data_IF_178426247675
#
_entry.id   IF_178426247675
#
_cell.length_a   1.000
_cell.length_b   1.000
_cell.length_c   1.000
_cell.angle_alpha   90.00
_cell.angle_beta   90.00
_cell.angle_gamma   90.00
#
_symmetry.space_group_name_H-M   'P 1'
#
loop_
_entity.id
_entity.type
_entity.pdbx_description
1 polymer ?
#
# COMPACT_ATOMS: atom_id res chain seq x y z
N UNK A 1 -6.59 -12.88 -0.42
CA UNK A 1 -5.64 -11.48 -1.57
C UNK A 1 -4.25 -11.52 -0.95
N UNK A 2 -3.82 -11.71 -2.28
CA UNK A 2 -2.40 -11.65 -2.46
C UNK A 2 -1.87 -10.38 -2.42
N UNK A 3 -0.65 -10.02 -1.54
CA UNK A 3 -0.16 -8.25 -1.13
C UNK A 3 0.87 -8.35 -2.19
N UNK A 4 1.47 -7.20 -2.49
CA UNK A 4 2.96 -6.69 -2.71
C UNK A 4 2.85 -5.04 -2.22
N UNK A 5 3.68 -5.19 -0.75
CA UNK A 5 3.43 -3.41 -0.38
C UNK A 5 4.92 -3.64 -0.47
N UNK A 6 4.99 -2.01 -0.98
CA UNK A 6 5.98 -1.43 -1.81
C UNK A 6 6.47 -0.23 -0.73
N UNK A 7 7.89 0.17 -1.35
CA UNK A 7 8.13 1.44 -0.84
C UNK A 7 7.75 2.21 -1.28
N UNK A 8 8.01 2.31 -2.91
CA UNK A 8 8.26 3.54 -3.69
C UNK A 8 7.25 3.19 -5.15
N UNK A 9 6.57 1.80 -5.34
CA UNK A 9 5.71 1.30 -6.18
C UNK A 9 7.03 0.34 -7.15
N UNK A 10 6.48 -0.05 -8.19
CA UNK A 10 7.22 -1.17 -9.42
C UNK A 10 8.55 -0.16 -9.75
N UNK A 11 9.37 0.09 -8.99
CA UNK A 11 10.62 0.73 -9.29
C UNK A 11 11.86 0.04 -9.88
N UNK A 12 11.85 -1.52 -9.99
CA UNK A 12 13.02 -2.50 -10.66
C UNK A 12 12.05 -3.62 -11.54
N UNK A 13 12.98 -4.17 -11.98
CA UNK A 13 12.51 -5.29 -12.44
C UNK A 13 12.41 -7.09 -11.68
N UNK A 14 12.62 -6.64 -10.76
CA UNK A 14 12.52 -7.76 -9.63
C UNK A 14 10.76 -7.81 -9.53
N UNK A 15 10.93 -6.56 -8.48
CA UNK A 15 9.41 -6.02 -8.19
C UNK A 15 8.13 -6.13 -9.75
N UNK A 16 8.59 -6.07 -10.41
CA UNK A 16 7.66 -6.02 -11.61
C UNK A 16 7.55 -7.09 -11.88
N UNK A 17 8.49 -7.72 -12.17
CA UNK A 17 8.46 -9.97 -12.25
C UNK A 17 7.61 -10.22 -11.08
N UNK A 18 7.29 -10.03 -9.79
CA UNK A 18 6.88 -10.40 -8.46
C UNK A 18 5.19 -9.79 -8.87
N UNK A 19 5.11 -8.78 -9.58
CA UNK A 19 3.57 -8.10 -9.63
C UNK A 19 2.57 -9.21 -10.94
N UNK A 20 3.94 -9.38 -11.91
CA UNK A 20 2.99 -10.63 -13.08
C UNK A 20 3.24 -11.54 -12.50
N UNK A 21 3.55 -12.46 -11.90
CA UNK A 21 3.32 -13.70 -11.14
C UNK A 21 2.46 -13.49 -10.33
N UNK A 22 2.22 -12.77 -9.44
CA UNK A 22 0.79 -12.49 -8.58
C UNK A 22 -0.50 -12.65 -9.62
N UNK A 23 -0.56 -11.71 -10.47
CA UNK A 23 -1.34 -11.80 -11.47
C UNK A 23 -1.60 -12.80 -11.94
N UNK A 24 -1.02 -13.87 -12.19
CA UNK A 24 -1.05 -14.53 -13.35
C UNK A 24 -1.16 -14.88 -14.49
N UNK A 25 -1.00 -13.37 -15.20
CA UNK A 25 -1.60 -12.96 -16.54
C UNK A 25 -0.54 -11.70 -16.49
N UNK A 26 0.11 -11.03 -18.00
CA UNK A 26 0.39 -9.68 -18.55
C UNK A 26 -0.71 -8.91 -17.75
N UNK A 27 0.17 -7.49 -17.39
CA UNK A 27 -0.50 -6.39 -16.91
C UNK A 27 -1.14 -5.71 -17.87
N UNK A 28 -1.11 -5.76 -18.88
CA UNK A 28 -1.89 -5.69 -20.33
C UNK A 28 -2.80 -6.34 -20.69
N UNK A 29 -3.59 -7.37 -19.71
CA UNK A 29 -4.18 -8.41 -19.95
C UNK A 29 -5.44 -7.86 -18.63
N UNK A 30 -4.78 -7.17 -17.55
CA UNK A 30 -5.22 -7.10 -16.41
C UNK A 30 -6.30 -5.52 -15.89
N UNK A 31 -6.78 -6.14 -15.65
CA UNK A 31 -7.94 -4.82 -14.69
C UNK A 31 -7.46 -4.04 -13.32
N UNK A 32 -7.47 -2.72 -13.16
CA UNK A 32 -6.85 -2.35 -12.21
C UNK A 32 -7.92 -0.97 -11.74
N UNK A 33 -8.38 -1.25 -10.54
CA UNK A 33 -8.79 0.10 -9.80
C UNK A 33 -7.69 0.77 -8.76
N UNK A 34 -7.23 2.12 -9.10
CA UNK A 34 -6.60 3.22 -7.95
C UNK A 34 -7.22 3.74 -7.37
N UNK A 35 -7.07 3.36 -5.95
CA UNK A 35 -7.75 4.01 -4.49
C UNK A 35 -6.04 5.20 -4.22
N UNK A 36 -6.43 6.94 -4.55
CA UNK A 36 -5.60 7.79 -4.35
C UNK A 36 -5.75 8.24 -3.27
N UNK A 37 -7.14 7.58 -2.32
CA UNK A 37 -7.41 8.04 -1.24
C UNK A 37 -6.24 8.52 0.32
N UNK A 38 -5.15 8.18 0.42
CA UNK A 38 -4.10 8.11 1.65
C UNK A 38 -3.58 9.34 1.26
N UNK A 39 -3.34 10.21 -0.06
CA UNK A 39 -2.84 10.98 -0.76
C UNK A 39 -3.58 12.20 -0.05
N UNK A 40 -4.40 11.84 -0.22
CA UNK A 40 -5.32 13.20 0.19
C UNK A 40 -5.83 13.51 1.54
N UNK A 41 -5.31 12.22 2.71
CA UNK A 41 -4.84 12.83 4.15
C UNK A 41 -4.08 13.39 3.92
N UNK A 42 -2.61 13.92 3.32
CA UNK A 42 -1.45 14.86 3.37
C UNK A 42 -2.12 16.38 2.59
N UNK A 43 -3.98 15.61 2.44
CA UNK A 43 -3.98 17.79 1.72
C UNK A 43 -3.02 17.33 -0.38
N UNK A 44 -3.04 16.70 -0.57
CA UNK A 44 -2.09 17.43 -1.91
C UNK A 44 -2.81 16.63 -2.65
N UNK A 45 -3.49 17.34 -3.47
CA UNK A 45 -4.41 17.20 -5.02
C UNK A 45 -3.39 16.88 -5.48
N UNK A 46 -2.25 17.59 -5.75
CA UNK A 46 -0.98 17.28 -6.81
C UNK A 46 -0.44 15.62 -7.22
N UNK A 47 -0.40 15.63 -5.75
CA UNK A 47 -0.47 13.89 -5.66
C UNK A 47 -1.47 13.20 -5.87
N UNK A 48 -2.56 13.19 -5.70
CA UNK A 48 -3.49 12.67 -6.43
C UNK A 48 -3.53 12.72 -7.32
N UNK A 49 -3.83 13.84 -8.03
CA UNK A 49 -3.16 14.06 -9.40
C UNK A 49 -2.23 13.11 -10.37
N UNK A 50 -1.20 13.24 -9.93
CA UNK A 50 -0.01 12.53 -10.43
C UNK A 50 -0.09 11.01 -10.68
N UNK A 51 -0.85 10.63 -9.31
CA UNK A 51 -1.17 8.86 -8.96
C UNK A 51 -2.23 8.73 -9.94
N UNK A 52 -3.24 9.16 -10.09
CA UNK A 52 -3.93 9.54 -11.20
C UNK A 52 -3.97 9.34 -12.77
N UNK A 53 -3.30 10.14 -12.86
CA UNK A 53 -2.96 10.43 -14.19
C UNK A 53 -1.77 9.35 -14.91
N UNK A 54 -1.16 8.97 -14.07
CA UNK A 54 0.42 8.02 -14.17
C UNK A 54 1.36 8.37 -14.24
N UNK A 55 1.46 9.86 -13.91
CA UNK A 55 2.35 10.73 -13.87
C UNK A 55 3.05 11.06 -12.53
N UNK A 56 2.72 9.93 -11.91
CA UNK A 56 3.70 9.52 -10.55
C UNK A 56 5.17 9.50 -10.27
N UNK A 57 6.04 9.60 -9.48
CA UNK A 57 7.20 9.33 -9.27
C UNK A 57 7.60 7.75 -8.93
N UNK A 58 6.49 7.25 -8.17
CA UNK A 58 6.33 6.13 -7.71
C UNK A 58 5.59 5.28 -9.05
N UNK A 59 6.16 4.06 -9.88
CA UNK A 59 5.67 3.84 -11.58
C UNK A 59 4.16 2.78 -10.69
N UNK A 60 2.83 2.82 -10.52
CA UNK A 60 2.15 1.97 -10.55
C UNK A 60 0.99 1.93 -11.46
N UNK A 61 0.73 3.28 -11.67
CA UNK A 61 -0.40 3.14 -12.40
C UNK A 61 -0.50 3.43 -14.07
N UNK A 62 0.62 3.44 -14.42
CA UNK A 62 1.12 3.94 -15.77
C UNK A 62 1.53 2.56 -16.23
N UNK A 63 2.10 1.45 -15.80
CA UNK A 63 2.50 -0.12 -16.06
C UNK A 63 1.74 -0.70 -17.13
N UNK A 64 0.72 0.23 -18.08
CA UNK A 64 0.25 -0.39 -19.28
C UNK A 64 -0.68 -1.59 -18.75
N UNK A 65 -2.19 -1.34 -17.69
CA UNK A 65 -3.16 -2.11 -17.44
C UNK A 65 -3.78 -2.20 -18.60
N UNK A 66 -4.61 -3.49 -18.77
CA UNK A 66 -5.96 -3.44 -20.17
C UNK A 66 -6.66 -2.33 -19.64
N UNK A 67 -7.04 -2.08 -18.62
CA UNK A 67 -8.27 -0.75 -17.50
C UNK A 67 -7.80 -0.32 -16.37
N UNK A 68 -8.03 0.90 -16.15
CA UNK A 68 -7.62 1.12 -14.96
C UNK A 68 -8.65 2.65 -14.44
N UNK A 69 -9.81 2.32 -13.53
CA UNK A 69 -10.23 3.05 -13.14
C UNK A 69 -9.84 3.28 -11.67
N UNK A 70 -10.90 4.31 -11.04
CA UNK A 70 -10.32 5.00 -9.70
C UNK A 70 -11.53 4.60 -8.67
N UNK A 71 -11.42 4.56 -7.43
CA UNK A 71 -11.88 3.83 -6.69
C UNK A 71 -11.57 4.61 -5.24
N UNK A 72 -12.84 6.38 -5.44
CA UNK A 72 -12.27 6.69 -3.93
C UNK A 72 -12.78 6.46 -3.09
N UNK A 73 -12.45 6.64 -2.02
CA UNK A 73 -13.14 5.38 -0.78
C UNK A 73 -14.28 6.48 -0.14
N UNK A 74 -13.88 7.92 -0.08
CA UNK A 74 -14.91 8.44 0.83
C UNK A 74 -16.03 8.86 0.71
N UNK A 75 -16.14 8.82 -1.14
CA UNK A 75 -17.31 8.91 -1.93
C UNK A 75 -18.17 7.39 -1.64
N UNK A 76 -17.34 6.09 -1.51
CA UNK A 76 -18.34 5.21 -1.38
C UNK A 76 -19.51 4.72 -0.55
N UNK A 77 -19.49 5.41 0.91
CA UNK A 77 -20.68 5.53 2.10
C UNK A 77 -21.80 6.06 1.10
N UNK A 78 -21.64 7.29 0.18
CA UNK A 78 -22.72 8.06 -0.72
C UNK A 78 -23.22 6.71 -2.02
N UNK A 79 -22.82 5.94 -2.06
CA UNK A 79 -23.35 4.97 -3.29
C UNK A 79 -23.54 3.67 -2.62
N UNK A 80 -24.69 3.28 -3.15
CA UNK A 80 -24.76 2.05 -3.39
C UNK A 80 -23.68 0.63 -3.96
N UNK A 81 -24.00 -0.31 -2.79
CA UNK A 81 -22.80 -1.65 -2.88
C UNK A 81 -22.81 -1.95 -4.17
N UNK A 82 -24.33 -2.54 -4.47
CA UNK A 82 -24.42 -2.96 -5.66
C UNK A 82 -23.71 -2.54 -6.79
N UNK A 83 -23.13 -0.99 -7.04
CA UNK A 83 -22.73 0.13 -7.92
C UNK A 83 -20.87 -0.24 -7.94
N UNK A 84 -20.32 -0.86 -6.82
CA UNK A 84 -19.53 -0.70 -6.60
C UNK A 84 -18.32 -1.86 -6.42
N UNK A 85 -18.77 -2.57 -5.53
CA UNK A 85 -18.76 -3.97 -4.79
C UNK A 85 -18.57 -4.66 -6.01
N UNK A 86 -19.41 -5.28 -6.87
CA UNK A 86 -18.95 -6.53 -8.36
C UNK A 86 -17.68 -5.62 -9.18
N UNK A 87 -17.64 -4.07 -9.33
CA UNK A 87 -16.17 -3.80 -10.20
C UNK A 87 -15.19 -4.15 -9.27
N UNK A 88 -15.04 -3.96 -7.85
CA UNK A 88 -13.88 -4.59 -6.84
C UNK A 88 -13.38 -6.12 -7.12
N UNK A 89 -14.91 -6.76 -7.02
CA UNK A 89 -14.92 -8.31 -7.28
C UNK A 89 -14.29 -8.97 -8.60
N UNK A 90 -14.47 -7.89 -9.64
CA UNK A 90 -13.87 -8.58 -11.08
C UNK A 90 -12.61 -7.99 -11.78
N UNK A 91 -12.10 -7.06 -10.41
CA UNK A 91 -10.72 -6.10 -10.64
C UNK A 91 -9.90 -7.18 -10.30
N UNK A 92 -8.21 -7.20 -11.09
CA UNK A 92 -7.50 -8.56 -10.91
C UNK A 92 -6.24 -7.31 -10.07
N UNK A 93 -6.16 -6.18 -10.16
CA UNK A 93 -5.86 -5.28 -9.08
C UNK A 93 -6.10 -4.32 -8.37
N UNK A 94 -5.86 -4.30 -6.67
CA UNK A 94 -6.05 -2.91 -6.36
C UNK A 94 -4.61 -2.03 -6.44
N UNK A 95 -4.62 -0.82 -6.33
CA UNK A 95 -3.32 -0.09 -7.01
C UNK A 95 -3.67 1.15 -6.01
N UNK A 96 -3.14 1.17 -4.69
CA UNK A 96 -2.83 2.04 -3.18
C UNK A 96 -2.06 2.72 -3.61
N UNK A 97 -2.31 4.16 -3.43
CA UNK A 97 -1.36 5.49 -3.14
C UNK A 97 -0.58 5.76 -1.76
N UNK A 98 0.70 5.87 -1.92
CA UNK A 98 1.25 6.68 -0.41
C UNK A 98 0.34 7.98 -0.38
N UNK A 99 0.79 7.97 0.91
CA UNK A 99 0.33 9.06 1.75
C UNK A 99 -0.33 8.46 3.33
N UNK A 100 -0.93 9.32 3.95
CA UNK A 100 -1.53 9.15 5.15
C UNK A 100 -1.83 7.60 5.52
N UNK A 101 -1.31 6.29 5.87
CA UNK A 101 -1.66 5.43 5.86
C UNK A 101 -3.09 5.45 7.29
N UNK A 102 -3.11 5.95 8.16
CA UNK A 102 -4.51 5.99 9.42
C UNK A 102 -5.53 6.35 8.59
N UNK A 103 -5.47 7.47 7.91
CA UNK A 103 -6.80 8.49 6.67
C UNK A 103 -6.82 7.11 6.41
N UNK A 104 -6.50 6.64 5.21
CA UNK A 104 -6.78 5.48 4.17
C UNK A 104 -7.16 4.14 4.90
N UNK A 105 -6.38 3.87 6.26
CA UNK A 105 -7.46 2.64 7.08
C UNK A 105 -8.64 3.07 7.60
N UNK A 106 -8.75 4.63 8.07
CA UNK A 106 -10.39 4.75 8.52
C UNK A 106 -10.91 4.64 7.18
N UNK A 107 -11.04 4.97 6.22
CA UNK A 107 -11.54 5.20 5.13
C UNK A 107 -11.88 3.58 4.22
N UNK A 108 -10.96 3.01 4.40
CA UNK A 108 -11.49 1.67 4.10
C UNK A 108 -12.27 0.88 5.06
N UNK A 109 -12.40 1.32 6.22
CA UNK A 109 -12.97 0.30 7.32
C UNK A 109 -14.39 1.45 6.65
N UNK A 110 -14.50 2.68 6.60
CA UNK A 110 -16.46 3.16 6.39
C UNK A 110 -16.46 3.37 5.40
N UNK A 111 -15.62 2.51 4.42
CA UNK A 111 -16.61 2.24 2.91
C UNK A 111 -17.05 1.13 2.72
N UNK A 112 -16.39 -0.05 3.92
CA UNK A 112 -16.84 -1.35 3.67
C UNK A 112 -15.70 -2.04 3.12
N UNK A 113 -14.60 -1.51 2.26
CA UNK A 113 -13.08 -2.15 1.50
C UNK A 113 -12.99 -3.48 2.34
N UNK A 114 -12.35 -2.71 3.22
CA UNK A 114 -11.97 -3.56 4.40
C UNK A 114 -12.05 -4.83 4.64
N UNK A 115 -13.54 -4.97 4.38
CA UNK A 115 -14.17 -6.51 4.65
C UNK A 115 -14.40 -7.18 3.49
N UNK A 116 -14.05 -6.68 2.47
CA UNK A 116 -14.43 -7.75 1.35
C UNK A 116 -12.98 -8.11 1.17
N UNK A 117 -12.17 -8.02 1.71
CA UNK A 117 -10.61 -8.54 1.69
C UNK A 117 -10.70 -10.01 1.59
N UNK A 118 -11.15 -10.68 2.78
CA UNK A 118 -11.39 -12.00 2.61
C UNK A 118 -11.99 -13.09 1.61
N UNK A 119 -13.11 -11.95 0.93
CA UNK A 119 -13.67 -12.66 -0.27
C UNK A 119 -13.24 -12.32 -1.45
N UNK A 120 -11.53 -11.70 -1.56
CA UNK A 120 -10.80 -11.50 -2.24
C UNK A 120 -9.93 -12.17 -2.85
N UNK A 121 -9.68 -13.79 -3.05
CA UNK A 121 -8.62 -14.16 -2.75
C UNK A 121 -7.03 -14.49 -3.74
N UNK A 122 -7.77 -13.83 -5.00
CA UNK A 122 -7.07 -13.87 -6.39
C UNK A 122 -6.68 -12.10 -6.52
N UNK A 123 -7.46 -11.50 -6.16
CA UNK A 123 -6.91 -10.01 -6.16
C UNK A 123 -5.56 -9.75 -5.68
N UNK A 124 -5.50 -8.97 -6.13
CA UNK A 124 -3.84 -8.30 -6.01
C UNK A 124 -3.63 -7.38 -5.38
N UNK A 125 -3.14 -6.88 -4.30
CA UNK A 125 -3.12 -5.54 -3.51
C UNK A 125 -1.60 -5.30 -3.62
N UNK A 126 -1.62 -3.95 -4.45
CA UNK A 126 -0.28 -3.42 -4.93
C UNK A 126 0.03 -2.08 -3.62
N UNK A 127 0.71 -1.45 -2.70
CA UNK A 127 0.81 -0.80 -1.90
C UNK A 127 1.90 -0.12 -2.06
N UNK A 128 1.75 1.49 -2.17
CA UNK A 128 2.85 2.23 -2.02
C UNK A 128 3.05 3.47 -0.90
N UNK A 129 4.19 3.10 -0.09
CA UNK A 129 4.27 3.66 1.06
C UNK A 129 3.29 3.40 2.16
N UNK A 130 3.07 5.21 2.58
CA UNK A 130 1.28 4.63 3.29
C UNK A 130 0.35 3.58 2.88
N UNK A 131 0.28 3.12 1.64
CA UNK A 131 -0.68 2.19 0.86
C UNK A 131 -0.35 0.65 1.36
N UNK A 132 0.91 0.71 1.89
CA UNK A 132 1.66 -0.67 2.41
C UNK A 132 1.53 -0.57 3.70
N UNK A 133 1.98 0.24 5.06
CA UNK A 133 2.08 0.54 5.78
C UNK A 133 0.30 0.36 6.53
N UNK A 134 -1.03 0.44 5.82
CA UNK A 134 -2.12 0.30 6.21
C UNK A 134 -2.58 -1.19 6.60
N UNK A 135 -1.78 -2.28 5.59
CA UNK A 135 -1.97 -3.35 5.84
C UNK A 135 -1.14 -3.75 7.61
N UNK A 136 -0.43 -2.98 8.15
CA UNK A 136 0.20 -3.48 9.17
C UNK A 136 -0.66 -3.72 9.97
N UNK A 137 -0.34 -3.91 11.81
CA UNK A 137 -1.44 -3.95 12.99
C UNK A 137 -1.05 -2.19 13.19
N UNK A 138 0.08 -1.73 12.69
CA UNK A 138 0.05 -0.58 13.36
C UNK A 138 1.36 0.37 12.74
N UNK A 139 1.16 1.72 12.71
CA UNK A 139 2.95 2.53 11.94
C UNK A 139 3.44 3.25 12.87
N UNK A 140 3.55 3.07 14.24
CA UNK A 140 3.89 3.94 14.97
C UNK A 140 3.72 5.19 15.12
N UNK A 141 3.82 6.10 16.25
CA UNK A 141 4.19 7.31 16.58
C UNK A 141 4.58 8.20 15.47
N UNK A 142 5.68 8.10 14.75
CA UNK A 142 6.28 8.97 14.57
C UNK A 142 5.88 9.25 12.73
N UNK A 143 5.25 8.43 12.49
CA UNK A 143 4.28 8.04 11.21
C UNK A 143 2.50 9.04 11.10
N UNK A 144 2.49 9.26 12.56
CA UNK A 144 1.01 9.72 12.88
C UNK A 144 1.06 11.38 12.42
N UNK A 145 -0.13 11.48 11.37
CA UNK A 145 0.34 12.74 10.71
C UNK A 145 -1.75 13.04 10.65
N UNK A 146 -2.34 12.45 10.09
CA UNK A 146 -3.78 12.40 10.49
C UNK A 146 -3.82 11.94 11.57
N UNK A 147 -4.97 12.17 12.25
CA UNK A 147 -5.26 11.24 13.66
C UNK A 147 -6.95 11.27 13.54
N UNK A 148 -6.94 9.59 13.47
CA UNK A 148 -8.22 8.69 13.94
C UNK A 148 -9.28 9.29 14.73
N UNK A 149 -10.11 9.45 14.64
CA UNK A 149 -11.74 9.79 15.98
C UNK A 149 -11.00 9.01 17.53
N UNK A 150 -10.62 7.59 16.98
CA UNK A 150 -10.33 6.62 17.83
C UNK A 150 -9.00 7.05 18.76
N UNK A 151 -8.12 7.54 18.28
CA UNK A 151 -6.74 8.08 18.23
C UNK A 151 -5.81 6.74 17.97
N UNK A 152 -4.53 6.82 18.70
CA UNK A 152 -3.83 6.08 18.03
C UNK A 152 -3.43 5.46 16.38
N UNK A 153 -1.87 4.60 16.81
CA UNK A 153 -1.24 4.25 15.20
C UNK A 153 -2.01 3.33 14.85
N UNK A 154 -2.92 3.07 14.96
CA UNK A 154 -3.49 0.96 14.41
C UNK A 154 -4.52 1.13 13.04
N UNK A 155 -4.07 0.37 12.30
CA UNK A 155 -4.05 0.09 10.95
C UNK A 155 -5.11 -1.23 10.68
N UNK A 156 -5.22 -2.17 10.02
CA UNK A 156 -5.89 -2.59 9.30
C UNK A 156 -5.61 -4.05 9.89
N UNK A 157 -3.91 -4.32 10.41
CA UNK A 157 -3.98 -5.46 10.89
C UNK A 157 -4.12 -7.24 9.93
N UNK A 158 -3.97 -6.41 8.54
CA UNK A 158 -3.96 -8.11 7.27
C UNK A 158 -2.96 -8.30 7.37
N UNK A 159 -1.57 -8.27 8.08
CA UNK A 159 -0.38 -8.90 7.49
C UNK A 159 0.14 -8.73 9.70
N UNK A 160 1.19 -9.53 10.12
CA UNK A 160 1.09 -9.49 11.62
C UNK A 160 2.82 -8.88 11.87
N UNK A 161 3.04 -7.91 11.16
CA UNK A 161 4.34 -7.08 10.93
C UNK A 161 3.96 -5.49 10.27
N UNK A 162 5.37 -4.80 10.75
CA UNK A 162 5.45 -3.71 10.60
C UNK A 162 6.35 -2.69 9.34
N UNK A 163 6.12 -1.91 8.97
CA UNK A 163 6.86 -1.71 7.45
C UNK A 163 7.35 0.05 7.92
N UNK A 164 9.15 0.07 8.04
CA UNK A 164 9.05 1.31 7.95
C UNK A 164 9.68 2.00 5.55
N UNK A 165 9.15 2.51 5.39
CA UNK A 165 9.60 2.85 4.68
C UNK A 165 10.36 3.80 4.24
N UNK A 166 10.82 3.94 2.41
CA UNK A 166 11.81 5.02 2.18
C UNK A 166 13.23 4.92 2.91
N UNK A 167 13.60 3.85 3.62
CA UNK A 167 15.14 3.90 3.96
C UNK A 167 16.08 4.58 3.52
N UNK A 168 16.80 4.68 3.76
CA UNK A 168 17.62 5.88 3.26
C UNK A 168 17.89 6.89 2.01
N UNK A 169 16.70 7.17 1.99
CA UNK A 169 16.13 8.19 0.98
C UNK A 169 16.49 9.39 0.80
N UNK A 170 17.51 9.48 -0.22
CA UNK A 170 18.04 11.51 -0.28
C UNK A 170 17.59 12.62 0.26
N UNK A 171 15.86 12.55 0.12
CA UNK A 171 14.92 13.68 0.13
C UNK A 171 14.11 13.75 1.67
N UNK A 172 14.88 12.09 2.18
CA UNK A 172 14.29 12.34 3.63
C UNK A 172 15.23 11.71 4.52
N UNK A 173 16.10 12.71 5.14
CA UNK A 173 16.96 12.41 6.05
C UNK A 173 16.73 12.10 7.34
N UNK A 174 15.60 11.67 7.89
CA UNK A 174 15.24 10.91 8.98
C UNK A 174 14.64 9.86 8.59
N UNK A 175 14.76 9.35 7.36
CA UNK A 175 14.49 7.87 7.39
C UNK A 175 15.84 6.96 7.23
N UNK A 176 16.88 6.76 8.28
CA UNK A 176 17.86 6.10 8.33
C UNK A 176 17.97 5.39 8.65
N UNK A 177 18.90 4.17 8.80
CA UNK A 177 18.87 2.81 9.34
C UNK A 177 18.56 3.30 11.08
N UNK A 178 19.27 4.11 11.48
CA UNK A 178 18.99 4.35 12.38
C UNK A 178 17.92 4.93 13.26
N UNK A 179 16.68 5.17 12.48
CA UNK A 179 16.09 5.71 12.56
C UNK A 179 15.36 4.76 12.60
N UNK A 180 14.91 4.12 11.61
CA UNK A 180 13.97 2.38 11.38
C UNK A 180 14.42 1.88 12.51
N UNK A 181 15.53 1.74 13.23
CA UNK A 181 15.92 0.75 14.21
C UNK A 181 15.02 1.42 16.04
N UNK A 182 15.40 2.19 16.05
CA UNK A 182 14.83 3.76 16.68
C UNK A 182 13.44 3.30 17.06
N UNK A 183 12.78 3.42 15.65
CA UNK A 183 11.22 3.20 15.21
C UNK A 183 10.64 1.76 15.90
N UNK A 184 11.45 0.84 15.34
CA UNK A 184 11.11 -0.10 15.45
C UNK A 184 11.08 -0.92 17.21
N UNK A 185 11.91 -0.21 17.66
CA UNK A 185 11.84 -0.54 18.94
C UNK A 185 10.80 -0.31 19.80
N UNK A 186 9.83 0.80 19.24
CA UNK A 186 8.54 0.90 19.68
C UNK A 186 7.27 0.11 19.22
N UNK A 187 7.40 -0.85 18.45
CA UNK A 187 6.89 -1.58 17.79
C UNK A 187 6.62 -3.00 17.71
N UNK A 188 5.36 -3.56 18.21
CA UNK A 188 5.18 -4.72 19.07
C UNK A 188 5.60 -5.98 18.50
N UNK A 189 6.08 -6.19 17.19
CA UNK A 189 5.98 -7.51 16.60
C UNK A 189 7.27 -7.16 15.16
N UNK A 190 7.32 -8.31 14.63
CA UNK A 190 8.11 -7.89 13.27
C UNK A 190 8.47 -6.73 12.44
N UNK A 191 9.39 -5.71 12.31
CA UNK A 191 9.20 -4.91 11.75
C UNK A 191 10.17 -4.69 10.36
N UNK A 192 9.91 -4.56 9.07
CA UNK A 192 10.41 -4.18 7.56
C UNK A 192 11.01 -2.92 7.78
N UNK A 193 12.20 -2.56 7.72
CA UNK A 193 12.79 -1.42 7.15
C UNK A 193 13.56 -1.71 5.94
N UNK A 194 12.25 -1.60 4.98
CA UNK A 194 12.38 -1.06 3.52
C UNK A 194 13.28 -0.31 2.22
N UNK A 195 14.23 -0.08 1.32
CA UNK A 195 14.25 0.86 0.35
C UNK A 195 13.61 1.22 -0.68
N UNK A 196 13.56 2.37 -1.44
CA UNK A 196 12.80 2.17 -2.51
C UNK A 196 12.70 1.15 -3.62
N UNK A 197 13.64 0.54 -3.28
CA UNK A 197 13.79 -0.53 -4.55
C UNK A 197 13.24 -1.90 -4.19
N UNK A 198 12.54 -1.87 -2.93
CA UNK A 198 12.02 -3.13 -2.49
C UNK A 198 11.00 -3.57 -2.29
N UNK A 199 10.07 -4.41 -2.65
CA UNK A 199 8.92 -4.96 -2.12
C UNK A 199 8.57 -6.45 -1.04
N UNK A 200 7.57 -5.90 -0.17
CA UNK A 200 7.27 -7.34 0.96
C UNK A 200 6.14 -7.71 -0.29
N UNK A 201 6.57 -8.99 -0.56
CA UNK A 201 5.13 -10.06 -1.33
C UNK A 201 4.78 -11.22 0.19
N UNK A 202 3.49 -11.10 -0.02
CA UNK A 202 2.31 -11.97 1.43
C UNK A 202 1.39 -12.46 -0.02
N UNK A 203 1.65 -14.21 -0.05
CA UNK A 203 0.51 -15.19 -0.25
C UNK A 203 0.40 -16.19 0.83
N UNK A 204 -0.67 -16.68 0.92
CA UNK A 204 -1.20 -17.16 1.91
C UNK A 204 -0.44 -17.24 3.11
N UNK A 205 -0.08 -16.33 3.90
CA UNK A 205 0.65 -16.00 5.19
C UNK A 205 2.80 -16.49 4.44
N UNK A 206 2.45 -16.55 3.48
CA UNK A 206 4.01 -16.98 3.11
C UNK A 206 4.93 -15.04 3.04
N UNK A 207 5.34 -14.51 3.46
CA UNK A 207 6.48 -13.12 3.53
C UNK A 207 8.07 -13.86 2.82
N UNK A 208 7.83 -13.20 1.44
CA UNK A 208 9.07 -13.01 0.59
C UNK A 208 9.62 -11.47 0.25
N UNK A 209 10.68 -11.23 0.27
CA UNK A 209 11.25 -9.80 0.22
C UNK A 209 12.06 -9.96 -1.41
N UNK A 210 11.39 -9.02 -1.71
CA UNK A 210 11.69 -8.82 -3.69
C UNK A 210 12.48 -7.35 -3.47
N UNK A 211 13.78 -7.54 -3.96
CA UNK A 211 14.95 -6.54 -3.77
C UNK A 211 15.66 -6.51 -4.69
N UNK A 212 16.09 -5.34 -5.32
CA UNK A 212 17.42 -5.03 -6.11
C UNK A 212 18.37 -3.72 -5.12
N UNK A 213 18.15 -3.90 -4.26
CA UNK A 213 18.23 -2.15 -2.49
C UNK A 213 18.30 -3.15 -1.66
N UNK A 214 18.37 -2.20 -0.26
CA UNK A 214 18.57 -3.08 0.95
C UNK A 214 17.19 -2.68 1.44
N UNK A 215 16.96 -3.46 2.62
CA UNK A 215 16.21 -3.96 3.51
C UNK A 215 16.87 -4.09 4.80
N UNK A 216 16.17 -4.59 6.10
CA UNK A 216 16.29 -4.95 7.19
C UNK A 216 14.87 -5.20 8.01
N UNK A 217 15.23 -6.74 8.39
CA UNK A 217 13.86 -7.03 9.34
C UNK A 217 14.57 -7.06 10.79
N UNK A 218 14.10 -6.60 12.00
CA UNK A 218 13.78 -5.43 12.72
C UNK A 218 13.04 -6.27 13.52
N UNK A 219 13.47 -6.83 15.01
CA UNK A 219 12.51 -7.09 16.06
C UNK A 219 12.17 -9.01 15.74
N UNK A 220 12.76 -9.35 14.89
CA UNK A 220 12.58 -10.87 14.54
C UNK A 220 12.29 -11.97 15.94
#
# INVERSE_FOLDING_TARGET
>A
MKLLLTSAGVKNSSIHGALVELLGKPIAESNALCIPTASYGHGSLDQVWRFVSGHSRTPLTELGWKSLGVLELTALPSMDEEQWIPKVRETDALLVSGGDALYLGHWMRQSGLADLFASLPETVYVGISGGSMVMAPNIGEDFVVWRPPAGGDRTLGVVDFSIFPHLDHPDLPENTMADAEKWAAGQPGPAYAIDDQTAIRVVDGTVDIISEGHWKLLNS
#
